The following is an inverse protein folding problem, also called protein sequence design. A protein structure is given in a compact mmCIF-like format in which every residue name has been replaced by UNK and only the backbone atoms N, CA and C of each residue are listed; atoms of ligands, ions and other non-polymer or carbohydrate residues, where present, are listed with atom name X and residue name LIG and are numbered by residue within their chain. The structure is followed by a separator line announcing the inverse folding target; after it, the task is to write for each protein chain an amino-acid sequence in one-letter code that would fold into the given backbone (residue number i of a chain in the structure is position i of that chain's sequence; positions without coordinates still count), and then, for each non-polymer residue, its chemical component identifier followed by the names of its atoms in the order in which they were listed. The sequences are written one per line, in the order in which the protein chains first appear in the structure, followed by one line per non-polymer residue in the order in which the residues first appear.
data_IF_141774082021
#
_entry.id   IF_141774082021
#
_cell.length_a   1.000
_cell.length_b   1.000
_cell.length_c   1.000
_cell.angle_alpha   90.00
_cell.angle_beta   90.00
_cell.angle_gamma   90.00
#
_symmetry.space_group_name_H-M   'P 1'
#
loop_
_entity.id
_entity.type
_entity.pdbx_description
1 polymer ?
#
# COMPACT_ATOMS: atom_id res chain seq x y z
N UNK A 1 -4.03 4.12 25.87
CA UNK A 1 -4.40 5.76 25.51
C UNK A 1 -3.74 5.34 23.85
N UNK A 2 -4.64 5.25 22.38
CA UNK A 2 -3.37 5.69 21.73
C UNK A 2 -3.01 7.11 21.61
N UNK A 3 -1.91 7.20 21.57
CA UNK A 3 -1.45 8.87 21.06
C UNK A 3 -2.11 9.17 19.65
N UNK A 4 -2.84 10.33 19.83
CA UNK A 4 -3.92 10.78 18.35
C UNK A 4 -2.55 11.39 17.08
N UNK A 5 -1.45 11.45 17.98
CA UNK A 5 -0.46 12.30 16.79
C UNK A 5 -0.06 11.05 16.30
N UNK A 6 -0.07 10.37 16.96
CA UNK A 6 0.99 8.84 16.25
C UNK A 6 0.00 8.12 15.18
N UNK A 7 -1.26 8.33 15.19
CA UNK A 7 -2.34 7.62 14.42
C UNK A 7 -2.07 8.78 13.06
N UNK A 8 -2.27 10.17 13.54
CA UNK A 8 -2.56 10.83 11.88
C UNK A 8 -1.03 10.70 11.34
N UNK A 9 0.00 11.06 12.26
CA UNK A 9 1.39 10.52 11.66
C UNK A 9 1.32 9.12 10.88
N UNK A 10 1.11 8.04 11.13
CA UNK A 10 0.72 6.70 10.51
C UNK A 10 -0.26 6.94 9.25
N UNK A 11 -1.27 7.39 9.37
CA UNK A 11 -2.23 7.41 8.16
C UNK A 11 -1.51 8.25 7.15
N UNK A 12 -1.00 9.39 7.57
CA UNK A 12 -0.69 10.24 6.20
C UNK A 12 0.79 9.73 5.73
N UNK A 13 1.73 8.91 6.57
CA UNK A 13 2.59 8.08 6.33
C UNK A 13 1.93 7.01 5.03
N UNK A 14 0.53 6.33 5.08
CA UNK A 14 0.43 5.04 4.37
C UNK A 14 -0.19 6.09 3.04
N UNK A 15 -0.68 7.12 3.01
CA UNK A 15 -1.19 8.18 2.18
C UNK A 15 -0.34 8.39 0.93
N UNK A 16 0.97 8.98 1.71
CA UNK A 16 2.22 8.78 0.98
C UNK A 16 2.99 7.68 0.56
N UNK A 17 3.52 6.38 1.23
CA UNK A 17 3.43 5.32 0.31
C UNK A 17 2.57 4.71 -0.82
N UNK A 18 1.38 4.92 -0.43
CA UNK A 18 0.46 4.56 -1.96
C UNK A 18 0.41 5.30 -2.63
N UNK A 19 0.85 6.82 -2.58
CA UNK A 19 1.43 7.43 -3.84
C UNK A 19 2.23 7.03 -4.72
N UNK A 20 3.53 7.14 -3.40
CA UNK A 20 4.74 6.31 -4.20
C UNK A 20 4.42 5.02 -4.65
N UNK A 21 4.01 4.29 -4.08
CA UNK A 21 3.86 2.73 -5.13
C UNK A 21 3.44 2.87 -5.65
N UNK A 22 2.10 3.56 -5.82
CA UNK A 22 1.74 3.89 -7.66
C UNK A 22 2.68 4.33 -8.81
N UNK A 23 3.12 5.45 -8.50
CA UNK A 23 4.22 5.68 -9.21
C UNK A 23 5.68 4.57 -9.48
N UNK A 24 6.02 3.67 -8.44
CA UNK A 24 6.93 3.20 -8.64
C UNK A 24 6.41 1.92 -9.63
N UNK A 25 5.49 1.48 -9.10
CA UNK A 25 4.52 0.07 -9.98
C UNK A 25 4.84 0.63 -11.22
N UNK A 26 4.01 1.69 -11.70
CA UNK A 26 3.83 2.45 -13.60
C UNK A 26 5.44 2.49 -14.11
N UNK A 27 6.48 2.65 -13.02
CA UNK A 27 7.50 2.69 -13.55
C UNK A 27 8.19 1.46 -13.95
N UNK A 28 7.73 0.44 -12.83
CA UNK A 28 8.18 -0.96 -12.92
C UNK A 28 7.74 -1.44 -13.70
N UNK A 29 6.71 -1.38 -14.13
CA UNK A 29 5.75 -2.08 -15.22
C UNK A 29 6.02 -1.62 -16.69
N UNK A 30 6.61 0.15 -16.64
CA UNK A 30 7.56 0.37 -18.23
C UNK A 30 8.87 0.03 -18.13
N UNK A 31 9.18 -0.60 -17.29
CA UNK A 31 10.67 -1.07 -17.30
C UNK A 31 11.47 0.21 -17.22
N UNK A 32 11.36 1.34 -16.72
CA UNK A 32 12.08 2.54 -16.36
C UNK A 32 13.20 2.45 -15.16
N UNK A 33 12.51 1.25 -14.21
CA UNK A 33 13.15 0.83 -12.91
C UNK A 33 12.99 -0.88 -13.09
N UNK A 34 14.25 -1.92 -12.83
CA UNK A 34 14.34 -3.35 -12.80
C UNK A 34 13.95 -3.45 -11.43
N UNK A 35 13.60 -2.62 -10.66
CA UNK A 35 13.37 -2.77 -8.89
C UNK A 35 11.98 -2.83 -9.05
N UNK A 36 11.59 -4.22 -9.00
CA UNK A 36 9.93 -4.11 -7.78
C UNK A 36 10.29 -3.43 -6.77
N UNK A 37 8.89 -2.33 -6.11
CA UNK A 37 9.04 -2.15 -4.66
C UNK A 37 8.62 -2.66 -3.44
N UNK A 38 8.86 -3.46 -3.47
CA UNK A 38 9.03 -4.80 -2.49
C UNK A 38 8.89 -4.16 -0.86
N UNK A 39 10.16 -3.52 -0.97
CA UNK A 39 9.82 -3.04 0.70
C UNK A 39 9.09 -1.90 1.12
N UNK A 40 8.96 -0.79 0.15
CA UNK A 40 7.45 -0.09 0.71
C UNK A 40 6.76 -0.64 0.63
N UNK A 41 6.38 -1.39 -0.34
CA UNK A 41 4.72 -2.29 0.02
C UNK A 41 5.20 -2.71 1.37
N UNK A 42 6.01 -3.64 2.04
CA UNK A 42 5.80 -4.49 2.94
C UNK A 42 5.91 -3.71 3.62
N UNK A 43 6.27 -2.37 3.82
CA UNK A 43 6.46 -1.30 5.01
C UNK A 43 4.69 -1.16 5.23
N UNK A 44 4.34 -0.72 3.92
CA UNK A 44 2.86 -0.02 3.81
C UNK A 44 2.26 -1.20 4.63
N UNK A 45 1.98 -2.34 3.89
CA UNK A 45 1.38 -3.07 4.30
C UNK A 45 1.36 -3.51 6.31
N UNK A 46 2.64 -3.75 6.17
CA UNK A 46 2.69 -3.95 8.56
C UNK A 46 2.45 -2.86 9.04
N UNK A 47 2.08 -1.02 8.13
CA UNK A 47 1.33 0.19 8.87
C UNK A 47 -0.01 -0.70 8.92
N UNK A 48 -0.60 -0.52 7.88
CA UNK A 48 -2.22 -1.27 7.87
C UNK A 48 -2.22 -2.19 8.99
N UNK A 49 -1.41 -3.20 8.81
CA UNK A 49 -1.71 -4.27 9.72
C UNK A 49 -2.13 -3.69 11.00
N UNK A 50 -1.17 -3.29 12.11
CA UNK A 50 -0.56 -2.40 13.06
C UNK A 50 -1.83 -1.90 12.91
N UNK A 51 -2.79 -0.91 12.43
CA UNK A 51 -3.98 -0.27 12.52
C UNK A 51 -5.02 -0.98 12.78
N UNK A 52 -5.25 -1.80 11.81
CA UNK A 52 -6.69 -3.29 12.16
C UNK A 52 -6.69 -3.68 13.15
N UNK A 53 -5.37 -4.21 13.95
CA UNK A 53 -5.83 -5.27 15.18
C UNK A 53 -5.89 -3.72 16.16
N UNK A 54 -5.86 -2.50 16.30
CA UNK A 54 -5.58 -1.63 17.04
C UNK A 54 -7.28 -1.49 17.39
N UNK A 55 -7.97 -1.63 18.41
CA UNK A 55 -9.38 -0.82 18.76
C UNK A 55 -9.33 0.95 18.66
N UNK A 56 -9.51 1.32 17.37
CA UNK A 56 -10.01 2.68 16.49
C UNK A 56 -10.92 2.94 17.67
N UNK A 57 -11.51 4.08 18.58
CA UNK A 57 -12.82 4.79 19.11
C UNK A 57 -13.44 5.54 18.46
N UNK A 58 -12.46 6.30 17.70
CA UNK A 58 -13.64 7.25 17.34
C UNK A 58 -14.00 6.75 15.89
N UNK A 59 -14.96 7.43 15.50
CA UNK A 59 -15.73 6.50 13.93
C UNK A 59 -14.86 7.18 12.65
N UNK A 60 -14.49 8.62 12.98
CA UNK A 60 -13.80 9.45 11.99
C UNK A 60 -12.44 8.92 11.39
N UNK A 61 -11.64 8.74 12.67
CA UNK A 61 -10.75 7.61 12.75
C UNK A 61 -11.01 6.45 11.88
N UNK A 62 -11.91 5.87 12.10
CA UNK A 62 -12.09 4.36 11.77
C UNK A 62 -12.20 4.27 10.47
N UNK A 63 -13.36 5.84 10.00
CA UNK A 63 -13.28 5.67 8.45
C UNK A 63 -12.21 6.34 7.42
N UNK A 64 -11.74 6.99 8.26
CA UNK A 64 -10.02 7.61 7.28
C UNK A 64 -9.26 6.13 7.40
N UNK A 65 -8.79 5.37 8.08
CA UNK A 65 -8.19 4.23 8.37
C UNK A 65 -8.96 3.11 7.04
N UNK A 66 -10.48 2.78 6.76
CA UNK A 66 -10.90 1.77 6.28
C UNK A 66 -11.05 2.65 4.73
N UNK A 67 -10.73 3.85 4.26
CA UNK A 67 -10.91 4.68 3.07
C UNK A 67 -9.52 4.19 2.89
N UNK A 68 -7.91 4.50 3.23
CA UNK A 68 -6.62 3.75 3.27
C UNK A 68 -6.90 2.51 2.64
N UNK A 69 -6.96 1.50 3.47
CA UNK A 69 -7.28 0.08 3.33
C UNK A 69 -8.01 -0.46 2.05
N UNK A 70 -8.87 0.11 1.77
CA UNK A 70 -10.00 0.14 0.66
C UNK A 70 -9.09 0.51 -0.53
N UNK A 71 -8.81 1.77 -0.60
CA UNK A 71 -7.50 2.45 -1.75
C UNK A 71 -6.34 1.21 -2.05
N UNK A 72 -5.82 0.64 -0.53
CA UNK A 72 -4.79 -0.10 -0.43
C UNK A 72 -5.21 -1.38 -1.40
N UNK A 73 -6.11 -2.09 -1.13
CA UNK A 73 -6.78 -3.28 -1.41
C UNK A 73 -6.63 -3.38 -3.19
N UNK A 74 -7.40 -1.80 -3.92
CA UNK A 74 -7.70 -2.04 -5.20
C UNK A 74 -6.27 -2.08 -5.43
N UNK A 75 -5.37 -1.08 -5.43
CA UNK A 75 -3.63 -0.97 -5.71
C UNK A 75 -2.99 -2.29 -5.90
N UNK A 76 -3.13 -2.80 -4.85
CA UNK A 76 -2.66 -4.55 -4.73
C UNK A 76 -3.48 -5.29 -5.47
N UNK A 77 -4.49 -5.44 -5.71
CA UNK A 77 -5.26 -6.29 -6.55
C UNK A 77 -4.15 -5.76 -8.11
N UNK A 78 -4.48 -4.81 -8.63
CA UNK A 78 -4.25 -4.34 -9.76
C UNK A 78 -3.01 -4.48 -9.96
N UNK A 79 -1.36 -4.63 -9.27
CA UNK A 79 -0.29 -4.32 -9.17
C UNK A 79 0.17 -6.25 -9.18
N UNK A 80 -0.77 -6.80 -8.30
CA UNK A 80 -0.71 -8.47 -8.32
C UNK A 80 -1.26 -8.87 -10.06
N UNK A 81 -1.85 -8.35 -9.97
CA UNK A 81 -2.71 -8.70 -11.65
C UNK A 81 -1.42 -8.46 -13.11
N UNK A 82 -0.67 -7.54 -12.83
CA UNK A 82 0.29 -7.01 -13.60
C UNK A 82 1.46 -8.32 -13.64
N UNK A 83 1.83 -8.10 -11.90
CA UNK A 83 2.70 -8.51 -12.17
C UNK A 83 2.98 -9.79 -12.34
N UNK A 84 1.47 -11.02 -12.13
CA UNK A 84 1.52 -12.36 -12.68
C UNK A 84 1.52 -12.22 -14.52
N UNK A 85 0.97 -10.78 -14.86
CA UNK A 85 1.17 -11.09 -16.66
C UNK A 85 2.47 -10.73 -16.94
N UNK A 86 3.49 -10.18 -15.98
CA UNK A 86 4.61 -10.00 -16.40
C UNK A 86 5.73 -11.37 -16.23
N UNK A 87 5.72 -12.30 -15.03
CA UNK A 87 5.95 -13.46 -15.27
C UNK A 87 5.23 -14.35 -16.11
N UNK A 88 4.22 -14.18 -16.68
CA UNK A 88 4.06 -15.03 -17.57
C UNK A 88 4.73 -14.94 -19.23
N UNK A 89 4.58 -13.79 -19.58
CA UNK A 89 5.29 -13.49 -20.49
C UNK A 89 6.90 -13.79 -20.31
N UNK A 90 7.63 -13.53 -19.22
CA UNK A 90 8.63 -14.12 -19.10
C UNK A 90 9.19 -14.83 -19.20
N UNK A 91 8.34 -16.08 -18.66
CA UNK A 91 8.24 -17.66 -19.16
C UNK A 91 8.33 -18.61 -20.31
N UNK A 92 7.45 -17.22 -20.94
CA UNK A 92 6.83 -17.77 -22.69
C UNK A 92 8.64 -17.23 -23.69
N UNK A 93 9.37 -16.66 -23.19
CA UNK A 93 11.11 -16.49 -23.81
C UNK A 93 12.24 -16.97 -23.61
#
# INVERSE_FOLDING_TARGET
MIKKDEFEKDMATIDQNLRQLTVLYEDYFALKIYREPKELRAQTEALIQKWRVKPVVRAASRFKLQNLIQRYNAFKEKWDRQLRIKEKEEREW
#
